data_IF_831509346416
#
_entry.id   IF_831509346416
#
_cell.length_a   1.000
_cell.length_b   1.000
_cell.length_c   1.000
_cell.angle_alpha   90.00
_cell.angle_beta   90.00
_cell.angle_gamma   90.00
#
_symmetry.space_group_name_H-M   'P 1'
#
loop_
_entity.id
_entity.type
_entity.pdbx_description
1 polymer ?
#
# COMPACT_ATOMS: atom_id res chain seq x y z
N UNK A 1 -25.80 -30.81 -33.06
CA UNK A 1 -25.06 -30.74 -31.98
C UNK A 1 -24.90 -29.26 -31.77
N UNK A 2 -25.48 -28.05 -31.06
CA UNK A 2 -25.22 -26.84 -30.99
C UNK A 2 -24.29 -26.27 -29.89
N UNK A 3 -23.43 -25.74 -30.08
CA UNK A 3 -22.33 -25.26 -28.63
C UNK A 3 -23.57 -23.75 -28.40
N UNK A 4 -22.93 -24.28 -26.89
CA UNK A 4 -23.97 -23.29 -26.03
C UNK A 4 -22.64 -22.56 -25.41
N UNK A 5 -22.45 -20.74 -25.70
CA UNK A 5 -20.89 -19.87 -25.40
C UNK A 5 -21.37 -19.74 -24.13
N UNK A 6 -20.73 -20.18 -22.80
CA UNK A 6 -21.16 -19.98 -21.55
C UNK A 6 -20.41 -18.55 -21.44
N UNK A 7 -21.32 -17.66 -21.10
CA UNK A 7 -21.04 -16.14 -20.37
C UNK A 7 -20.22 -16.21 -19.18
N UNK A 8 -18.78 -15.89 -19.29
CA UNK A 8 -17.96 -16.13 -18.02
C UNK A 8 -17.74 -15.38 -17.36
N UNK A 9 -17.88 -15.54 -15.92
CA UNK A 9 -18.12 -14.38 -14.89
C UNK A 9 -16.90 -13.75 -14.49
N UNK A 10 -17.28 -12.90 -15.37
CA UNK A 10 -16.12 -11.54 -15.39
C UNK A 10 -16.52 -10.00 -14.40
N UNK A 11 -16.09 -9.62 -14.12
CA UNK A 11 -16.07 -8.02 -13.68
C UNK A 11 -14.69 -7.11 -13.77
N UNK A 12 -15.18 -6.18 -14.47
CA UNK A 12 -14.08 -5.25 -14.51
C UNK A 12 -14.75 -3.28 -13.91
N UNK A 13 -13.27 -2.63 -13.60
CA UNK A 13 -14.35 -1.00 -13.77
C UNK A 13 -12.75 -0.06 -13.87
N UNK A 14 -13.13 0.83 -14.05
CA UNK A 14 -11.66 1.80 -13.71
C UNK A 14 -11.82 2.83 -12.32
N UNK A 15 -10.59 2.44 -11.84
CA UNK A 15 -10.05 3.33 -10.45
C UNK A 15 -10.12 4.29 -10.50
N UNK A 16 -11.02 5.65 -9.87
CA UNK A 16 -10.71 7.03 -10.43
C UNK A 16 -9.06 7.57 -9.67
N UNK A 17 -8.88 7.08 -9.26
CA UNK A 17 -7.48 7.04 -8.53
C UNK A 17 -6.51 6.41 -8.85
N UNK A 18 -5.25 7.36 -9.69
CA UNK A 18 -4.13 6.62 -10.27
C UNK A 18 -3.39 5.18 -9.20
N UNK A 19 -2.67 4.61 -9.78
CA UNK A 19 -1.62 3.82 -8.75
C UNK A 19 -0.50 3.93 -8.42
N UNK A 20 -0.29 3.79 -7.72
CA UNK A 20 1.11 4.24 -7.03
C UNK A 20 2.05 3.51 -8.32
N UNK A 21 3.02 3.77 -9.28
CA UNK A 21 4.26 3.91 -9.44
C UNK A 21 5.74 4.00 -8.91
N UNK A 22 5.98 3.97 -8.06
CA UNK A 22 7.11 4.38 -6.82
C UNK A 22 8.14 2.75 -6.21
N UNK A 23 8.94 2.57 -6.39
CA UNK A 23 9.67 1.65 -5.67
C UNK A 23 8.69 1.96 -3.88
N UNK A 24 9.21 0.52 -3.01
CA UNK A 24 8.53 0.71 -1.71
C UNK A 24 9.31 1.68 -1.06
N UNK A 25 10.72 1.83 -1.34
CA UNK A 25 11.94 3.01 -0.42
C UNK A 25 11.67 4.00 -1.12
N UNK A 26 11.38 4.72 -2.53
CA UNK A 26 11.15 5.37 -2.79
C UNK A 26 9.63 6.26 -2.37
N UNK A 27 8.72 5.26 -2.01
CA UNK A 27 7.36 5.52 -1.24
C UNK A 27 7.76 5.95 0.18
N UNK A 28 8.76 5.48 0.66
CA UNK A 28 8.86 5.20 2.28
C UNK A 28 9.32 6.38 2.50
N UNK A 29 10.19 6.68 1.82
CA UNK A 29 11.40 8.30 1.99
C UNK A 29 10.28 9.95 1.69
N UNK A 30 9.48 9.89 0.73
CA UNK A 30 8.12 10.47 0.63
C UNK A 30 7.60 10.56 1.85
N UNK A 31 6.79 9.81 2.42
CA UNK A 31 6.10 9.80 3.81
C UNK A 31 7.44 10.38 4.78
N UNK A 32 8.41 9.51 5.12
CA UNK A 32 9.31 10.07 6.05
C UNK A 32 9.45 11.53 5.74
N UNK A 33 9.51 12.02 4.84
CA UNK A 33 9.82 13.47 4.65
C UNK A 33 8.52 14.53 4.84
N UNK A 34 7.46 14.19 4.57
CA UNK A 34 6.38 14.68 4.70
C UNK A 34 5.58 14.73 6.40
N UNK A 35 5.64 13.22 7.10
CA UNK A 35 5.00 12.88 8.17
C UNK A 35 6.34 12.16 9.11
N UNK A 36 7.62 13.02 9.37
CA UNK A 36 8.37 12.54 10.08
C UNK A 36 8.18 12.06 11.71
N UNK A 37 7.43 12.95 12.37
CA UNK A 37 7.10 12.74 13.70
C UNK A 37 5.81 11.56 14.13
N UNK A 38 5.44 11.29 12.80
CA UNK A 38 4.40 10.48 13.27
C UNK A 38 4.57 9.45 13.41
N UNK A 39 3.90 8.18 14.25
CA UNK A 39 3.91 7.03 14.60
C UNK A 39 3.28 6.14 13.30
N UNK A 40 4.57 5.19 13.13
CA UNK A 40 4.91 4.45 12.12
C UNK A 40 4.70 2.97 12.00
N UNK A 41 5.10 2.57 13.21
CA UNK A 41 5.56 0.77 13.98
C UNK A 41 5.03 1.07 14.99
N UNK A 42 4.71 -0.05 15.77
CA UNK A 42 4.25 -0.24 17.45
C UNK A 42 4.28 -1.68 17.36
N UNK A 43 5.29 -1.70 18.22
CA UNK A 43 5.57 -3.70 18.70
C UNK A 43 5.03 -3.64 19.81
N UNK A 44 4.06 -4.60 19.91
CA UNK A 44 3.43 -4.88 20.87
C UNK A 44 4.62 -5.82 21.74
N UNK A 45 5.14 -7.08 21.32
CA UNK A 45 5.71 -7.68 22.33
C UNK A 45 6.84 -7.38 22.90
N UNK A 46 7.86 -6.16 22.32
CA UNK A 46 8.53 -5.30 23.07
C UNK A 46 8.23 -4.10 23.94
N UNK A 47 6.64 -3.41 23.33
CA UNK A 47 6.43 -2.40 24.16
C UNK A 47 6.80 -1.13 23.36
N UNK A 48 7.79 -1.19 22.47
CA UNK A 48 7.97 -0.40 21.49
C UNK A 48 7.17 0.53 20.38
N UNK A 49 8.02 1.63 20.08
CA UNK A 49 7.08 2.44 19.33
C UNK A 49 8.12 2.93 18.36
N UNK A 50 7.63 3.58 17.29
CA UNK A 50 8.97 4.27 16.27
C UNK A 50 7.73 4.90 15.32
N UNK A 51 8.69 6.84 15.38
CA UNK A 51 7.77 7.45 14.91
C UNK A 51 8.58 7.20 13.20
N UNK A 52 8.19 7.48 11.73
CA UNK A 52 8.82 7.75 10.40
C UNK A 52 9.90 8.11 10.38
N UNK A 53 10.73 8.98 11.25
CA UNK A 53 12.03 8.97 11.52
C UNK A 53 12.97 8.30 11.77
N UNK A 54 12.23 7.78 13.22
CA UNK A 54 12.77 6.72 13.63
C UNK A 54 13.10 5.04 13.09
N UNK A 55 12.05 4.53 12.34
CA UNK A 55 12.19 3.89 11.65
C UNK A 55 13.04 4.02 10.72
N UNK A 56 12.95 4.74 9.60
CA UNK A 56 13.77 4.86 8.37
C UNK A 56 15.33 4.94 8.68
N UNK A 57 15.77 5.39 10.16
CA UNK A 57 17.02 5.30 10.32
C UNK A 57 18.06 3.47 10.51
#
# INVERSE_FOLDING_TARGET
>A
MTAVLQTPSYSSGTGPLPLLGDTIGANLDRTVAARSDHEALVDCATSRRWTYAELSA
#
